data_IF_404165619624
#
_entry.id   IF_404165619624
#
_cell.length_a   1.000
_cell.length_b   1.000
_cell.length_c   1.000
_cell.angle_alpha   90.00
_cell.angle_beta   90.00
_cell.angle_gamma   90.00
#
_symmetry.space_group_name_H-M   'P 1'
#
loop_
_entity.id
_entity.type
_entity.pdbx_description
1 polymer ?
#
# COMPACT_ATOMS: atom_id res chain seq x y z
N UNK A 1 17.59 -14.60 5.85
CA UNK A 1 16.23 -14.75 4.53
C UNK A 1 15.06 -13.52 5.20
N UNK A 2 14.71 -13.05 4.02
CA UNK A 2 14.15 -11.56 4.03
C UNK A 2 13.05 -11.49 2.88
N UNK A 3 11.89 -10.71 3.54
CA UNK A 3 10.43 -10.41 2.39
C UNK A 3 10.43 -9.63 2.05
N UNK A 4 10.04 -10.09 0.41
CA UNK A 4 10.47 -9.16 -0.27
C UNK A 4 9.21 -8.61 -1.33
N UNK A 5 8.37 -7.55 -1.33
CA UNK A 5 7.60 -7.28 -2.36
C UNK A 5 7.80 -6.51 -3.27
N UNK A 6 7.74 -6.83 -4.52
CA UNK A 6 8.03 -6.88 -5.89
C UNK A 6 6.72 -6.53 -7.23
N UNK A 7 6.90 -4.78 -7.02
CA UNK A 7 5.57 -4.54 -8.05
C UNK A 7 6.38 -4.07 -9.24
N UNK A 8 5.72 -4.93 -10.56
CA UNK A 8 5.97 -4.37 -11.54
C UNK A 8 4.85 -3.78 -12.55
N UNK A 9 5.34 -3.07 -13.19
CA UNK A 9 3.59 -1.78 -14.13
C UNK A 9 3.72 -2.27 -15.33
N UNK A 10 2.45 -2.09 -16.38
CA UNK A 10 2.18 -2.31 -17.37
C UNK A 10 3.29 -1.77 -18.38
N UNK A 11 3.97 -0.93 -18.13
CA UNK A 11 4.96 -0.22 -19.13
C UNK A 11 6.26 -1.35 -19.21
N UNK A 12 6.48 -2.44 -18.74
CA UNK A 12 7.73 -3.08 -18.33
C UNK A 12 7.11 -4.55 -19.27
N UNK A 13 5.61 -4.99 -19.22
CA UNK A 13 5.06 -6.04 -19.50
C UNK A 13 4.68 -5.63 -21.07
N UNK A 14 4.28 -5.01 -20.99
CA UNK A 14 3.87 -4.36 -22.68
C UNK A 14 4.57 -4.03 -23.48
N UNK A 15 4.56 -4.61 -24.69
CA UNK A 15 5.58 -3.92 -25.66
C UNK A 15 4.92 -2.52 -26.20
N UNK A 16 5.44 -2.20 -26.85
CA UNK A 16 5.01 -1.20 -28.03
C UNK A 16 3.94 -1.32 -28.86
N UNK A 17 3.94 -2.28 -28.91
CA UNK A 17 2.78 -3.32 -30.10
C UNK A 17 1.66 -3.20 -29.06
N UNK A 18 1.43 -3.25 -27.98
CA UNK A 18 0.38 -3.62 -27.62
C UNK A 18 0.45 -4.80 -26.56
N UNK A 19 1.01 -6.19 -27.45
CA UNK A 19 1.42 -7.04 -26.86
C UNK A 19 1.87 -7.28 -25.27
N UNK A 20 2.05 -8.21 -24.70
CA UNK A 20 2.12 -8.96 -23.65
C UNK A 20 4.06 -9.03 -23.75
N UNK A 21 5.18 -8.78 -23.03
CA UNK A 21 5.96 -9.05 -23.45
C UNK A 21 6.49 -10.37 -22.01
N UNK A 22 6.38 -11.51 -22.91
CA UNK A 22 6.61 -12.82 -22.87
C UNK A 22 7.98 -13.15 -22.20
N UNK A 23 9.04 -12.73 -22.90
CA UNK A 23 10.35 -12.82 -22.54
C UNK A 23 10.57 -11.74 -20.69
N UNK A 24 10.06 -10.77 -21.24
CA UNK A 24 10.31 -10.00 -19.55
C UNK A 24 9.44 -10.46 -18.59
N UNK A 25 8.69 -11.58 -18.72
CA UNK A 25 7.79 -12.55 -17.35
C UNK A 25 9.01 -13.13 -17.16
N UNK A 26 9.37 -14.30 -18.29
CA UNK A 26 10.50 -15.12 -18.14
C UNK A 26 11.85 -14.61 -17.31
N UNK A 27 12.16 -13.70 -17.70
CA UNK A 27 13.41 -12.82 -16.61
C UNK A 27 13.03 -12.80 -15.57
N UNK A 28 12.05 -11.93 -15.11
CA UNK A 28 11.24 -11.43 -14.24
C UNK A 28 11.12 -13.20 -13.18
N UNK A 29 10.61 -13.79 -13.62
CA UNK A 29 10.33 -15.12 -12.92
C UNK A 29 11.58 -15.75 -12.11
N UNK A 30 12.33 -15.87 -13.28
CA UNK A 30 13.51 -16.35 -13.20
C UNK A 30 14.45 -15.65 -11.77
N UNK A 31 14.59 -14.30 -12.36
CA UNK A 31 15.04 -13.39 -10.99
C UNK A 31 14.15 -13.71 -9.57
N UNK A 32 13.11 -14.17 -9.49
CA UNK A 32 11.86 -13.91 -8.30
C UNK A 32 12.57 -15.46 -7.73
N UNK A 33 12.69 -16.40 -8.42
CA UNK A 33 12.70 -17.91 -8.23
C UNK A 33 14.30 -18.34 -8.09
N UNK A 34 15.44 -17.18 -8.11
CA UNK A 34 16.97 -16.92 -8.24
C UNK A 34 16.47 -16.43 -6.08
N UNK A 35 16.44 -15.42 -6.08
CA UNK A 35 15.65 -14.82 -4.93
C UNK A 35 15.22 -15.81 -3.73
N UNK A 36 14.46 -16.47 -3.87
CA UNK A 36 13.68 -17.62 -3.23
C UNK A 36 13.87 -18.74 -3.20
N UNK A 37 15.12 -19.37 -4.02
CA UNK A 37 16.25 -20.32 -3.99
C UNK A 37 17.44 -19.83 -3.17
N UNK A 38 17.70 -18.51 -2.88
CA UNK A 38 18.55 -17.88 -1.49
C UNK A 38 17.79 -17.92 -0.40
N UNK A 39 16.44 -18.19 0.11
CA UNK A 39 16.15 -18.25 1.04
C UNK A 39 15.07 -16.74 1.04
N UNK A 40 14.51 -16.34 0.63
CA UNK A 40 13.78 -15.20 0.52
C UNK A 40 12.47 -15.34 0.28
N UNK A 41 11.42 -14.95 0.77
CA UNK A 41 9.99 -15.01 0.67
C UNK A 41 9.86 -14.03 -0.48
N UNK A 42 8.96 -14.44 -1.40
CA UNK A 42 8.86 -13.34 -2.63
C UNK A 42 6.82 -13.38 -2.81
N UNK A 43 6.73 -11.86 -2.80
CA UNK A 43 5.48 -11.59 -3.29
C UNK A 43 5.31 -10.95 -5.00
N UNK A 44 4.93 -11.42 -5.88
CA UNK A 44 4.92 -10.11 -7.13
C UNK A 44 3.42 -9.73 -7.20
N UNK A 45 3.72 -8.62 -7.20
CA UNK A 45 2.16 -7.39 -7.59
C UNK A 45 2.51 -7.10 -8.91
N UNK A 46 1.35 -7.54 -10.23
CA UNK A 46 1.45 -7.03 -10.93
C UNK A 46 0.42 -6.25 -11.96
N UNK A 47 1.13 -6.15 -12.55
CA UNK A 47 -0.59 -5.57 -13.61
C UNK A 47 -0.34 -6.22 -15.27
N UNK A 48 -0.99 -5.78 -16.12
CA UNK A 48 -0.99 -5.95 -17.33
C UNK A 48 -2.17 -6.95 -18.20
N UNK A 49 -2.98 -6.68 -17.23
CA UNK A 49 -4.46 -7.60 -17.17
C UNK A 49 -5.03 -7.29 -18.61
N UNK A 50 -4.85 -5.57 -18.36
CA UNK A 50 -5.82 -4.93 -19.33
C UNK A 50 -5.13 -5.37 -20.70
N UNK A 51 -3.98 -5.06 -20.72
CA UNK A 51 -3.31 -5.10 -22.19
C UNK A 51 -3.26 -6.49 -22.52
N UNK A 52 -3.40 -7.64 -21.94
CA UNK A 52 -3.36 -9.24 -22.29
C UNK A 52 -4.78 -9.30 -22.72
N UNK A 53 -6.08 -9.01 -22.22
CA UNK A 53 -7.06 -8.78 -22.29
C UNK A 53 -7.41 -8.18 -24.00
N UNK A 54 -6.81 -7.03 -24.53
CA UNK A 54 -6.97 -6.56 -25.46
C UNK A 54 -6.23 -7.50 -27.10
N UNK A 55 -5.34 -8.55 -27.00
CA UNK A 55 -4.36 -9.05 -27.35
C UNK A 55 -5.10 -10.40 -27.48
N UNK A 56 -5.68 -10.72 -26.21
CA UNK A 56 -7.07 -11.66 -26.70
C UNK A 56 -8.05 -11.79 -27.65
N UNK A 57 -8.83 -10.53 -26.73
CA UNK A 57 -9.88 -10.18 -27.43
C UNK A 57 -10.00 -9.54 -28.69
N UNK A 58 -8.94 -9.46 -29.31
CA UNK A 58 -8.25 -8.67 -31.15
C UNK A 58 -8.86 -7.30 -31.00
N UNK A 59 -9.25 -7.02 -29.91
CA UNK A 59 -9.70 -5.34 -30.25
C UNK A 59 -8.56 -4.60 -30.32
N UNK A 60 -8.63 -3.23 -30.97
CA UNK A 60 -7.95 -2.02 -31.26
C UNK A 60 -8.00 -1.11 -29.41
N UNK A 61 -6.97 -0.38 -29.39
CA UNK A 61 -7.30 0.94 -28.25
C UNK A 61 -8.05 1.89 -28.24
N UNK A 62 -9.10 1.76 -28.04
CA UNK A 62 -10.23 2.62 -28.35
C UNK A 62 -11.00 3.30 -26.89
N UNK A 63 -11.45 4.60 -27.08
CA UNK A 63 -12.13 5.07 -25.63
C UNK A 63 -13.05 3.64 -25.49
N UNK A 64 -13.04 3.51 -23.86
CA UNK A 64 -14.15 2.43 -23.73
C UNK A 64 -15.02 2.87 -22.49
N UNK A 65 -16.10 2.37 -22.15
CA UNK A 65 -16.80 2.61 -20.52
C UNK A 65 -16.03 1.48 -20.01
N UNK A 66 -16.48 1.89 -18.84
CA UNK A 66 -16.02 1.04 -17.66
C UNK A 66 -15.97 -0.32 -17.45
N UNK A 67 -17.66 -0.81 -17.91
CA UNK A 67 -17.56 -2.28 -18.09
C UNK A 67 -17.15 -2.85 -18.96
N UNK A 68 -16.83 -2.28 -20.26
CA UNK A 68 -15.24 -2.98 -21.06
C UNK A 68 -14.38 -3.29 -20.57
N UNK A 69 -13.39 -2.08 -20.31
CA UNK A 69 -12.03 -2.39 -19.30
C UNK A 69 -12.43 -3.45 -18.16
N UNK A 70 -13.33 -3.37 -17.34
CA UNK A 70 -13.58 -4.57 -16.46
C UNK A 70 -13.79 -5.89 -17.13
N UNK A 71 -14.41 -5.80 -18.33
CA UNK A 71 -14.16 -7.07 -18.73
C UNK A 71 -13.03 -7.79 -19.67
N UNK A 72 -12.40 -6.86 -20.23
CA UNK A 72 -10.84 -7.16 -20.59
C UNK A 72 -9.61 -7.06 -19.69
N UNK A 73 -10.36 -6.72 -18.45
CA UNK A 73 -9.02 -7.10 -17.41
C UNK A 73 -9.67 -8.76 -17.11
N UNK A 74 -10.59 -8.55 -16.99
CA UNK A 74 -11.43 -10.39 -16.47
C UNK A 74 -10.48 -11.35 -17.46
N UNK A 75 -10.59 -11.17 -18.67
CA UNK A 75 -10.09 -11.71 -19.70
C UNK A 75 -8.82 -12.05 -19.88
N UNK A 76 -8.46 -10.80 -19.79
CA UNK A 76 -6.41 -10.95 -19.56
C UNK A 76 -5.82 -11.37 -18.67
N UNK A 77 -6.86 -11.07 -17.23
CA UNK A 77 -6.01 -11.63 -15.96
C UNK A 77 -5.47 -13.40 -16.24
N UNK A 78 -6.56 -14.07 -16.79
CA UNK A 78 -6.61 -15.51 -17.08
C UNK A 78 -5.51 -15.74 -17.80
N UNK A 79 -5.28 -14.91 -19.10
CA UNK A 79 -3.72 -14.77 -19.99
C UNK A 79 -2.83 -14.88 -19.18
N UNK A 80 -2.42 -13.49 -18.19
CA UNK A 80 -1.65 -13.12 -17.27
C UNK A 80 -1.06 -14.07 -16.61
N UNK A 81 -1.77 -15.45 -15.86
CA UNK A 81 -1.54 -15.70 -14.92
C UNK A 81 -1.28 -16.87 -15.26
N UNK A 82 -1.51 -17.54 -16.65
CA UNK A 82 -1.10 -18.81 -17.47
C UNK A 82 0.34 -18.37 -18.02
N UNK A 83 0.69 -17.45 -18.25
CA UNK A 83 1.97 -16.93 -18.74
C UNK A 83 3.10 -17.11 -17.45
N UNK A 84 2.48 -16.64 -16.47
CA UNK A 84 3.41 -16.56 -14.87
C UNK A 84 3.76 -17.99 -14.41
N UNK A 85 2.91 -18.71 -14.49
CA UNK A 85 2.57 -20.52 -14.24
C UNK A 85 3.40 -21.25 -14.94
N UNK A 86 3.86 -20.79 -16.35
CA UNK A 86 4.77 -21.33 -17.45
C UNK A 86 5.83 -21.09 -17.61
N UNK A 87 6.01 -19.54 -16.89
CA UNK A 87 7.13 -18.43 -16.33
C UNK A 87 8.33 -19.50 -15.16
N UNK A 88 7.51 -19.73 -14.45
CA UNK A 88 7.73 -19.95 -13.03
C UNK A 88 7.75 -21.86 -13.00
N UNK A 89 7.08 -22.52 -13.63
CA UNK A 89 7.52 -23.93 -13.56
C UNK A 89 8.93 -24.02 -14.55
N UNK A 90 9.27 -23.47 -15.21
CA UNK A 90 10.59 -23.19 -16.28
C UNK A 90 12.04 -23.44 -14.76
N UNK A 91 11.42 -22.89 -13.52
CA UNK A 91 12.48 -22.63 -12.43
C UNK A 91 11.94 -23.46 -11.65
N UNK A 92 10.80 -24.67 -11.32
CA UNK A 92 10.11 -25.65 -10.31
C UNK A 92 9.80 -24.67 -9.46
N UNK A 93 9.31 -23.51 -9.71
CA UNK A 93 8.07 -22.68 -8.77
C UNK A 93 7.12 -22.65 -9.54
N UNK A 94 6.31 -22.74 -8.05
CA UNK A 94 4.80 -22.61 -7.99
C UNK A 94 4.05 -21.39 -7.60
N UNK A 95 3.20 -20.87 -8.13
CA UNK A 95 2.55 -19.83 -8.19
C UNK A 95 1.19 -19.80 -7.61
N UNK A 96 0.95 -18.50 -7.12
CA UNK A 96 -0.78 -18.80 -6.28
C UNK A 96 -1.08 -17.25 -6.93
N UNK A 97 -2.47 -17.27 -7.28
CA UNK A 97 -3.60 -15.96 -7.52
C UNK A 97 -3.97 -15.07 -6.35
N UNK A 98 -3.57 -13.77 -6.18
CA UNK A 98 -4.35 -13.49 -5.28
C UNK A 98 -5.24 -12.32 -6.11
N UNK A 99 -6.58 -11.89 -6.29
CA UNK A 99 -7.26 -10.47 -6.55
C UNK A 99 -7.53 -9.82 -5.38
N UNK A 100 -7.19 -8.46 -5.45
CA UNK A 100 -7.15 -7.84 -3.87
C UNK A 100 -7.13 -6.78 -4.37
N UNK A 101 -8.34 -5.58 -3.80
CA UNK A 101 -8.79 -4.18 -3.94
C UNK A 101 -8.58 -3.51 -2.25
N UNK A 102 -8.24 -2.28 -2.48
CA UNK A 102 -7.63 -1.25 -1.32
C UNK A 102 -8.70 -1.36 -0.50
N UNK A 103 -9.95 -1.50 -0.27
CA UNK A 103 -10.54 -2.18 0.66
C UNK A 103 -10.39 -3.49 1.52
N UNK A 104 -9.83 -4.60 0.66
CA UNK A 104 -9.24 -5.26 1.69
C UNK A 104 -8.70 -4.83 2.75
N UNK A 105 -7.90 -4.02 2.51
CA UNK A 105 -6.67 -3.33 3.50
C UNK A 105 -7.66 -2.77 4.73
N UNK A 106 -8.65 -2.10 4.68
CA UNK A 106 -9.05 -0.89 5.10
C UNK A 106 -10.15 -1.66 5.89
N UNK A 107 -10.80 -3.09 6.22
CA UNK A 107 -11.57 -3.83 6.71
C UNK A 107 -10.75 -5.01 7.46
N UNK A 108 -10.54 -4.53 8.78
CA UNK A 108 -9.55 -5.45 9.79
C UNK A 108 -9.76 -6.55 9.81
N UNK A 109 -10.69 -7.83 9.30
CA UNK A 109 -11.34 -8.95 9.39
C UNK A 109 -10.88 -9.42 7.50
N UNK A 110 -10.84 -8.90 6.89
CA UNK A 110 -10.42 -8.64 5.17
C UNK A 110 -8.66 -8.94 5.27
N UNK A 111 -8.28 -8.09 5.86
CA UNK A 111 -6.99 -7.24 6.16
C UNK A 111 -6.13 -8.82 6.55
N UNK A 112 -7.02 -8.85 7.97
CA UNK A 112 -6.58 -10.76 8.47
C UNK A 112 -6.44 -11.63 7.71
N UNK A 113 -7.61 -11.92 6.89
CA UNK A 113 -8.25 -13.24 6.34
C UNK A 113 -6.49 -12.82 5.24
N UNK A 114 -6.69 -11.82 4.13
CA UNK A 114 -5.75 -11.75 3.43
C UNK A 114 -4.23 -11.96 3.61
N UNK A 115 -3.94 -11.61 5.08
CA UNK A 115 -2.58 -11.37 5.08
C UNK A 115 -2.19 -13.17 5.61
N UNK A 116 -3.03 -13.92 6.63
CA UNK A 116 -3.24 -15.32 6.69
C UNK A 116 -2.78 -15.92 5.31
N UNK A 117 -3.65 -15.78 4.15
CA UNK A 117 -3.59 -16.06 3.15
C UNK A 117 -2.00 -16.14 2.56
N UNK A 118 -1.36 -14.36 2.47
CA UNK A 118 -0.38 -14.52 2.08
C UNK A 118 0.48 -15.17 2.87
N UNK A 119 0.85 -15.60 3.98
CA UNK A 119 1.34 -16.26 5.18
C UNK A 119 1.16 -17.75 4.67
N UNK A 120 0.21 -18.41 4.31
CA UNK A 120 0.26 -19.84 4.46
C UNK A 120 0.84 -20.57 3.04
N UNK A 121 0.37 -19.38 1.98
CA UNK A 121 1.01 -19.71 0.44
C UNK A 121 2.53 -19.91 0.59
N UNK A 122 3.46 -18.82 1.21
CA UNK A 122 4.53 -18.57 1.40
C UNK A 122 5.03 -19.74 2.28
N UNK A 123 4.41 -20.40 3.70
CA UNK A 123 4.67 -22.05 4.18
C UNK A 123 4.52 -22.65 3.22
N UNK A 124 3.76 -23.31 2.47
CA UNK A 124 3.58 -23.70 1.35
C UNK A 124 4.45 -23.91 0.13
N UNK A 125 5.11 -22.96 -0.06
CA UNK A 125 6.45 -23.05 -0.63
C UNK A 125 5.76 -22.07 -2.21
N UNK A 126 4.56 -21.68 -2.14
CA UNK A 126 4.42 -20.63 -3.51
C UNK A 126 4.62 -19.60 -3.11
N UNK A 127 4.86 -19.09 -4.75
CA UNK A 127 4.89 -17.48 -5.11
C UNK A 127 3.31 -16.53 -5.45
N UNK A 128 3.14 -15.87 -4.14
CA UNK A 128 1.61 -15.33 -4.17
C UNK A 128 2.15 -14.39 -5.43
N UNK A 129 1.35 -14.35 -6.85
CA UNK A 129 1.38 -13.28 -7.83
C UNK A 129 -0.13 -12.25 -7.29
N UNK A 130 -0.09 -11.02 -7.19
CA UNK A 130 -1.24 -10.22 -6.19
C UNK A 130 -1.34 -9.22 -7.92
N UNK A 131 -2.57 -8.88 -8.08
CA UNK A 131 -3.07 -7.81 -8.52
C UNK A 131 -4.33 -7.22 -8.39
N UNK A 132 -5.28 -6.23 -8.93
CA UNK A 132 -6.40 -5.78 -8.58
C UNK A 132 -7.11 -6.23 -8.80
N UNK A 133 -8.69 -5.98 -8.15
CA UNK A 133 -9.44 -7.28 -8.64
C UNK A 133 -10.05 -6.00 -9.60
N UNK A 134 -9.98 -6.15 -10.31
CA UNK A 134 -10.23 -5.00 -11.80
C UNK A 134 -11.92 -5.02 -12.00
N UNK A 135 -12.34 -6.09 -11.75
CA UNK A 135 -13.54 -6.53 -12.36
C UNK A 135 -14.48 -5.65 -11.57
N UNK A 136 -14.48 -5.54 -10.27
CA UNK A 136 -15.28 -4.76 -9.56
C UNK A 136 -15.09 -3.29 -8.89
N UNK A 137 -13.87 -2.70 -9.39
CA UNK A 137 -13.40 -1.53 -9.34
C UNK A 137 -14.45 -0.96 -9.52
N UNK A 138 -14.80 0.58 -8.55
CA UNK A 138 -15.50 1.49 -9.12
C UNK A 138 -14.78 2.60 -9.59
N UNK A 139 -15.62 3.19 -10.45
CA UNK A 139 -14.91 4.82 -11.38
C UNK A 139 -14.39 5.56 -10.82
N UNK A 140 -14.13 5.77 -9.63
CA UNK A 140 -13.88 6.86 -8.11
C UNK A 140 -12.34 5.46 -8.22
N UNK A 141 -12.03 4.34 -8.37
CA UNK A 141 -10.66 4.11 -7.93
C UNK A 141 -9.86 3.99 -9.41
N UNK A 142 -9.26 5.32 -9.43
CA UNK A 142 -8.10 5.12 -10.78
C UNK A 142 -8.07 3.84 -11.02
N UNK A 143 -8.10 3.03 -11.98
CA UNK A 143 -7.50 1.96 -12.46
C UNK A 143 -5.83 2.21 -13.03
N UNK A 144 -5.34 1.21 -11.88
CA UNK A 144 -4.01 1.02 -11.94
C UNK A 144 -3.14 1.50 -11.41
N UNK A 145 -3.59 1.67 -9.89
CA UNK A 145 -2.28 1.97 -9.00
C UNK A 145 -2.17 0.88 -7.74
N UNK A 146 -1.49 -0.03 -8.59
CA UNK A 146 -0.95 -1.16 -8.18
C UNK A 146 0.23 -0.78 -7.35
N UNK A 147 0.93 0.53 -7.46
CA UNK A 147 2.10 0.93 -6.29
C UNK A 147 1.55 1.18 -5.20
N UNK A 148 0.20 1.86 -5.21
CA UNK A 148 -0.22 1.29 -3.53
C UNK A 148 -0.36 0.65 -2.76
N UNK A 149 -1.43 -0.38 -3.46
CA UNK A 149 -1.37 -2.02 -3.68
C UNK A 149 -0.25 -2.58 -2.77
N UNK A 150 1.09 -2.73 -3.61
CA UNK A 150 2.07 -3.10 -3.13
C UNK A 150 2.99 -2.64 -1.92
N UNK A 151 2.74 -1.08 -1.89
CA UNK A 151 2.91 -0.41 -0.53
C UNK A 151 1.92 -1.52 0.97
N UNK A 152 0.90 -1.36 0.30
CA UNK A 152 -0.51 -2.04 1.24
C UNK A 152 0.13 -2.98 1.87
N UNK A 153 0.30 -3.60 0.66
CA UNK A 153 1.19 -5.65 0.93
C UNK A 153 2.23 -5.39 1.35
N UNK A 154 3.02 -4.78 1.23
CA UNK A 154 4.21 -4.73 2.11
C UNK A 154 4.19 -4.57 3.46
N UNK A 155 3.67 -3.20 3.82
CA UNK A 155 3.43 -3.30 4.78
C UNK A 155 2.59 -4.27 6.35
N UNK A 156 1.49 -4.90 5.16
CA UNK A 156 0.43 -5.67 6.26
C UNK A 156 1.21 -7.26 5.81
N UNK A 157 1.95 -7.37 5.12
CA UNK A 157 2.96 -8.57 5.23
C UNK A 157 3.72 -8.10 5.98
N UNK A 158 4.03 -7.52 6.76
CA UNK A 158 5.82 -6.75 7.10
C UNK A 158 7.42 -7.27 6.13
N UNK A 159 7.30 -6.82 5.25
CA UNK A 159 7.93 -7.05 4.29
C UNK A 159 9.29 -6.54 5.00
N UNK A 160 10.49 -6.77 4.48
CA UNK A 160 11.97 -5.39 4.49
C UNK A 160 12.10 -5.28 3.20
N UNK A 161 11.71 -5.27 2.38
CA UNK A 161 11.69 -5.01 1.32
C UNK A 161 10.66 -4.35 0.37
N UNK A 162 10.02 -3.69 -0.19
CA UNK A 162 9.65 -3.13 -1.39
C UNK A 162 10.10 -2.50 -2.43
N UNK A 163 10.33 -3.67 -3.80
CA UNK A 163 10.77 -3.24 -4.92
C UNK A 163 9.26 -2.64 -6.32
N UNK A 164 10.06 -1.18 -6.67
CA UNK A 164 8.94 -0.52 -7.47
C UNK A 164 9.93 -0.38 -8.98
N UNK A 165 9.78 -1.41 -9.64
CA UNK A 165 9.94 -1.42 -10.64
C UNK A 165 9.31 -0.59 -11.80
N UNK A 166 10.30 0.06 -12.42
CA UNK A 166 9.79 1.54 -13.56
C UNK A 166 10.62 1.83 -14.68
N UNK A 167 10.38 2.08 -15.92
CA UNK A 167 10.96 2.64 -17.24
C UNK A 167 12.68 3.16 -17.16
N UNK A 168 12.47 3.57 -15.76
CA UNK A 168 13.42 5.01 -15.41
C UNK A 168 14.84 4.62 -14.43
N UNK A 169 15.81 4.77 -14.34
CA UNK A 169 16.73 4.05 -13.35
C UNK A 169 16.71 4.08 -11.87
N UNK A 170 15.70 5.61 -11.57
CA UNK A 170 14.99 5.95 -10.21
C UNK A 170 14.84 7.16 -10.44
N UNK A 171 14.65 7.95 -9.24
CA UNK A 171 13.87 9.85 -9.68
C UNK A 171 15.49 10.42 -9.75
N UNK A 172 15.08 10.93 -10.47
CA UNK A 172 16.26 12.48 -10.98
C UNK A 172 15.56 13.86 -10.45
N UNK A 173 16.86 14.22 -9.88
CA UNK A 173 16.93 15.94 -9.62
C UNK A 173 17.16 16.95 -10.43
N UNK A 174 16.78 18.04 -10.40
CA UNK A 174 16.24 19.15 -11.71
C UNK A 174 17.82 19.42 -12.31
N UNK A 175 18.74 18.67 -12.10
CA UNK A 175 19.85 18.70 -13.05
C UNK A 175 20.24 17.17 -13.48
N UNK A 176 19.37 16.45 -13.61
CA UNK A 176 18.70 15.24 -14.33
C UNK A 176 20.61 14.32 -13.28
N UNK A 177 20.64 14.25 -12.35
CA UNK A 177 21.39 13.59 -11.56
C UNK A 177 20.55 12.53 -11.08
N UNK A 178 20.95 11.15 -10.87
CA UNK A 178 20.15 9.76 -9.82
C UNK A 178 20.20 9.79 -8.19
N UNK A 179 19.27 10.52 -8.13
CA UNK A 179 18.64 10.88 -6.89
C UNK A 179 18.81 9.14 -6.24
N UNK A 180 19.78 8.84 -5.21
CA UNK A 180 20.29 7.97 -4.39
C UNK A 180 19.08 7.27 -3.35
N UNK A 181 19.28 8.30 -2.93
CA UNK A 181 18.66 8.24 -1.49
C UNK A 181 17.27 9.57 -1.29
N UNK A 182 16.39 8.96 -1.11
CA UNK A 182 14.83 9.91 -1.58
C UNK A 182 15.41 10.55 0.54
N UNK A 183 14.98 11.86 0.60
CA UNK A 183 15.09 12.98 1.79
C UNK A 183 13.99 13.83 1.40
N UNK A 184 13.33 14.40 2.13
CA UNK A 184 12.18 15.44 2.31
C UNK A 184 12.09 16.78 1.57
N UNK A 185 13.35 16.68 1.88
CA UNK A 185 14.27 18.28 0.96
C UNK A 185 14.57 18.55 -0.60
N UNK A 186 14.76 17.18 -1.48
CA UNK A 186 14.65 16.44 -2.53
C UNK A 186 13.92 17.33 -3.89
N UNK A 187 14.26 18.18 -3.96
CA UNK A 187 13.61 18.66 -5.39
C UNK A 187 13.53 18.20 -6.59
N UNK A 188 12.79 17.51 -6.91
CA UNK A 188 12.02 16.96 -8.10
C UNK A 188 12.16 17.04 -9.49
N UNK A 189 12.68 16.57 -10.55
CA UNK A 189 12.18 17.05 -11.84
C UNK A 189 10.66 16.65 -12.19
N UNK A 190 10.44 17.78 -13.02
CA UNK A 190 8.99 17.40 -13.60
C UNK A 190 8.85 16.30 -14.82
N UNK A 191 8.35 15.48 -14.05
CA UNK A 191 8.31 14.36 -15.93
C UNK A 191 6.80 14.52 -16.17
N UNK A 192 6.90 14.01 -17.57
CA UNK A 192 5.65 14.24 -18.28
C UNK A 192 5.04 12.74 -17.91
N UNK A 193 3.30 12.70 -17.83
CA UNK A 193 3.00 11.33 -17.98
C UNK A 193 2.90 10.58 -19.05
N UNK A 194 3.00 9.05 -19.00
CA UNK A 194 3.23 8.45 -20.26
C UNK A 194 2.33 7.23 -20.72
N UNK A 195 2.19 7.15 -21.98
CA UNK A 195 1.00 6.92 -22.52
C UNK A 195 0.40 5.33 -22.04
N UNK A 196 0.97 4.82 -21.03
CA UNK A 196 0.41 3.44 -20.62
C UNK A 196 0.04 3.39 -19.51
N UNK A 197 0.43 3.70 -18.39
CA UNK A 197 0.17 3.84 -17.21
C UNK A 197 -0.18 4.86 -16.33
N UNK A 198 -1.44 4.58 -15.55
CA UNK A 198 -2.27 5.45 -14.23
C UNK A 198 -1.30 6.13 -13.60
N UNK A 199 -0.13 5.10 -13.25
CA UNK A 199 0.48 5.21 -12.13
C UNK A 199 2.16 6.11 -12.12
N UNK A 200 2.13 7.18 -12.07
CA UNK A 200 3.21 7.82 -12.71
C UNK A 200 4.03 8.06 -11.57
N UNK A 201 5.12 8.73 -11.48
CA UNK A 201 6.29 8.71 -10.66
C UNK A 201 6.01 9.11 -9.39
N UNK A 202 5.12 10.19 -9.26
CA UNK A 202 4.41 10.86 -8.01
C UNK A 202 3.81 9.46 -6.90
N UNK A 203 3.08 8.46 -7.75
CA UNK A 203 2.42 6.88 -7.03
C UNK A 203 3.49 6.14 -6.49
N UNK A 204 4.33 6.35 -7.46
CA UNK A 204 5.52 5.28 -6.82
C UNK A 204 6.14 6.21 -5.46
N UNK A 205 6.46 7.23 -5.69
CA UNK A 205 7.06 7.90 -4.62
C UNK A 205 6.16 8.09 -2.93
N UNK A 206 4.94 8.18 -3.09
CA UNK A 206 3.93 8.12 -2.47
C UNK A 206 3.96 7.09 -1.76
N UNK A 207 3.73 5.61 -2.60
CA UNK A 207 3.75 4.42 -2.00
C UNK A 207 4.92 3.97 -1.52
N UNK A 208 6.43 4.37 -1.97
CA UNK A 208 7.84 4.08 -1.33
C UNK A 208 7.96 5.00 0.07
N UNK A 209 7.24 6.00 -0.02
CA UNK A 209 7.10 6.98 1.04
C UNK A 209 6.36 6.04 2.44
N UNK A 210 5.18 5.90 2.26
CA UNK A 210 4.19 5.00 2.94
C UNK A 210 5.14 3.66 3.92
N UNK A 211 5.59 2.74 2.68
CA UNK A 211 6.15 1.66 3.39
C UNK A 211 7.32 1.84 4.03
N UNK A 212 8.16 3.07 3.36
CA UNK A 212 9.53 3.67 4.48
C UNK A 212 9.35 3.98 5.71
N UNK A 213 7.91 4.52 5.77
CA UNK A 213 7.82 5.30 7.20
C UNK A 213 6.87 4.22 8.05
N UNK A 214 5.96 2.71 7.18
CA UNK A 214 6.41 1.83 8.07
C UNK A 214 7.06 0.67 8.29
N UNK A 215 8.22 1.24 7.75
CA UNK A 215 9.86 0.15 8.43
C UNK A 215 9.91 -0.72 7.20
N UNK A 216 9.47 -0.49 5.81
CA UNK A 216 10.14 -1.72 4.81
C UNK A 216 10.98 -0.51 3.93
N UNK A 217 12.02 -0.73 3.80
CA UNK A 217 13.14 -0.26 3.13
C UNK A 217 12.44 -0.38 1.45
N UNK A 218 12.56 0.86 0.73
CA UNK A 218 11.76 1.27 -0.16
C UNK A 218 12.69 1.07 -1.53
N UNK A 219 12.86 0.76 -2.87
CA UNK A 219 13.73 1.07 -3.91
C UNK A 219 12.65 1.12 -4.88
N UNK A 220 12.79 2.67 -6.16
CA UNK A 220 12.37 2.71 -7.57
C UNK A 220 13.84 2.47 -8.24
N UNK A 221 13.82 1.38 -8.79
CA UNK A 221 14.63 0.86 -10.00
C UNK A 221 14.27 0.67 -11.54
N UNK A 222 15.14 0.69 -12.24
CA UNK A 222 15.12 0.10 -13.70
C UNK A 222 14.41 -1.48 -13.98
N UNK A 223 13.04 -1.59 -13.92
CA UNK A 223 12.51 -3.26 -14.46
C UNK A 223 13.28 -3.76 -15.69
N UNK A 224 13.96 -2.83 -16.37
CA UNK A 224 14.61 -3.95 -17.17
C UNK A 224 15.58 -4.37 -17.24
N UNK A 225 16.87 -3.93 -16.12
CA UNK A 225 17.51 -4.23 -15.33
C UNK A 225 17.69 -4.92 -13.76
N UNK A 226 16.82 -6.47 -14.31
CA UNK A 226 16.23 -6.86 -12.78
C UNK A 226 17.87 -7.43 -11.79
N UNK A 227 18.56 -7.16 -11.87
CA UNK A 227 19.89 -7.05 -11.08
C UNK A 227 20.01 -5.98 -10.40
N UNK A 228 19.31 -5.57 -10.68
CA UNK A 228 19.23 -3.80 -9.79
C UNK A 228 18.88 -4.44 -8.07
N UNK A 229 17.34 -5.34 -8.04
CA UNK A 229 17.15 -6.06 -7.01
C UNK A 229 18.46 -6.84 -6.32
N UNK A 230 19.00 -7.58 -6.70
CA UNK A 230 20.49 -8.30 -6.18
C UNK A 230 21.01 -7.40 -5.62
N UNK A 231 21.56 -6.64 -6.29
CA UNK A 231 22.77 -5.22 -5.88
C UNK A 231 21.72 -4.44 -4.94
N UNK A 232 20.97 -4.00 -4.72
CA UNK A 232 19.91 -3.29 -3.69
C UNK A 232 20.47 -3.92 -2.50
N UNK A 233 19.81 -5.54 -2.56
CA UNK A 233 19.86 -6.49 -1.43
C UNK A 233 21.27 -6.82 -0.48
N UNK A 234 21.86 -6.18 -1.65
CA UNK A 234 23.52 -6.03 -1.03
C UNK A 234 24.24 -5.07 -0.58
N UNK A 235 23.16 -4.13 -0.55
CA UNK A 235 23.81 -2.99 0.03
C UNK A 235 24.30 -2.23 -0.91
N UNK A 236 24.38 -2.03 -2.26
CA UNK A 236 24.51 -1.16 -3.38
C UNK A 236 22.97 -0.09 -3.36
N UNK A 237 23.05 1.08 -4.31
CA UNK A 237 22.63 1.77 -4.65
C UNK A 237 21.77 1.53 -6.07
N UNK A 238 21.54 0.55 -6.88
CA UNK A 238 21.21 1.02 -8.19
C UNK A 238 20.36 1.93 -8.55
N UNK A 239 18.92 2.00 -7.41
CA UNK A 239 17.65 3.25 -7.87
C UNK A 239 18.11 4.82 -6.86
N UNK A 240 17.10 5.04 -6.87
CA UNK A 240 16.08 5.56 -5.89
C UNK A 240 15.94 4.78 -4.52
N UNK A 241 16.63 4.99 -3.33
CA UNK A 241 16.56 4.30 -1.97
C UNK A 241 15.31 5.48 -1.11
N UNK A 242 14.68 4.41 -0.35
CA UNK A 242 14.05 4.55 0.49
C UNK A 242 14.11 4.55 2.09
N UNK A 243 14.89 4.92 2.81
CA UNK A 243 15.44 4.24 4.05
C UNK A 243 14.23 4.16 4.91
N UNK A 244 14.37 2.94 5.58
CA UNK A 244 13.25 2.21 6.59
C UNK A 244 13.00 3.37 8.13
N UNK A 245 11.67 3.92 8.34
CA UNK A 245 11.69 4.20 9.74
C UNK A 245 11.34 3.32 10.64
N UNK A 246 11.72 3.26 11.74
CA UNK A 246 11.23 2.11 13.31
C UNK A 246 9.95 1.24 12.44
N UNK A 247 9.99 0.04 12.45
CA UNK A 247 8.89 -0.61 12.18
C UNK A 247 7.70 -0.47 13.49
N UNK A 248 6.88 -0.02 13.29
CA UNK A 248 5.40 0.33 14.21
C UNK A 248 5.02 -0.81 14.60
N UNK A 249 4.19 -1.30 15.73
CA UNK A 249 3.51 -2.91 15.90
C UNK A 249 2.42 -2.43 14.97
N UNK A 250 2.25 -4.37 14.84
CA UNK A 250 0.93 -4.55 13.67
C UNK A 250 -0.36 -3.41 13.58
N UNK A 251 -0.86 -3.63 14.51
CA UNK A 251 -2.03 -2.59 15.26
C UNK A 251 -1.53 -1.49 14.53
N UNK A 252 -0.77 -0.37 15.08
CA UNK A 252 -0.51 0.87 14.16
C UNK A 252 -0.08 0.88 13.53
N UNK A 253 0.33 -0.09 12.71
CA UNK A 253 0.54 -0.21 11.17
C UNK A 253 -0.46 -0.23 9.92
N UNK A 254 -1.17 -0.88 10.93
CA UNK A 254 -3.05 -1.11 9.80
C UNK A 254 -3.56 0.28 10.51
N UNK A 255 -3.81 0.70 11.54
CA UNK A 255 -4.20 2.00 11.93
C UNK A 255 -4.15 3.45 10.76
N UNK A 256 -2.45 3.17 11.10
CA UNK A 256 -1.91 4.53 10.21
C UNK A 256 -1.52 4.62 8.89
N UNK A 257 -1.83 3.30 7.90
CA UNK A 257 -1.58 3.37 6.56
C UNK A 257 -2.32 2.71 5.94
N UNK A 258 -3.22 1.69 6.89
CA UNK A 258 -4.01 0.87 6.10
C UNK A 258 -4.98 0.83 5.83
N UNK A 259 -6.23 1.29 6.99
CA UNK A 259 -7.23 1.47 7.78
C UNK A 259 -8.15 2.62 6.93
N UNK A 260 -8.82 2.34 6.22
CA UNK A 260 -9.91 3.62 5.82
C UNK A 260 -10.75 4.26 7.13
N UNK A 261 -10.37 5.79 7.41
CA UNK A 261 -11.67 6.55 8.17
C UNK A 261 -12.69 7.19 8.01
N UNK A 262 -13.46 6.92 9.00
CA UNK A 262 -15.03 7.11 8.88
C UNK A 262 -15.10 8.49 9.02
N UNK A 263 -14.39 9.22 9.60
CA UNK A 263 -14.63 10.56 10.23
C UNK A 263 -13.24 11.31 10.84
N UNK A 264 -13.69 12.52 11.25
CA UNK A 264 -12.51 13.37 11.67
C UNK A 264 -12.75 14.00 13.41
N UNK A 265 -12.09 13.35 14.49
CA UNK A 265 -12.09 14.54 15.69
C UNK A 265 -11.33 15.70 15.62
N UNK A 266 -11.75 16.89 15.54
CA UNK A 266 -10.80 18.10 15.98
C UNK A 266 -10.35 17.95 17.65
N UNK A 267 -9.32 18.56 17.80
CA UNK A 267 -8.51 18.72 19.41
C UNK A 267 -8.28 19.77 19.75
N UNK A 268 -8.29 20.23 20.88
CA UNK A 268 -7.18 21.03 21.03
C UNK A 268 -6.22 21.09 21.38
N UNK A 269 -5.21 22.40 21.95
CA UNK A 269 -3.71 22.10 21.92
C UNK A 269 -3.21 21.62 23.29
N UNK A 270 -4.43 21.09 24.20
CA UNK A 270 -3.76 20.38 25.22
C UNK A 270 -4.02 18.70 25.06
N UNK A 271 -4.62 18.39 24.18
CA UNK A 271 -4.91 17.24 23.73
C UNK A 271 -3.59 16.56 22.33
N UNK A 272 -3.43 17.53 21.88
CA UNK A 272 -2.40 17.68 21.14
C UNK A 272 -1.02 17.38 22.06
N UNK A 273 -0.55 17.71 22.60
CA UNK A 273 0.59 17.52 23.59
C UNK A 273 0.38 16.01 24.48
N UNK A 274 -0.98 16.20 25.17
CA UNK A 274 -1.19 14.51 25.57
C UNK A 274 -0.90 13.66 24.53
N UNK A 275 -1.23 13.77 23.53
CA UNK A 275 -1.23 12.27 22.12
C UNK A 275 0.38 12.48 21.99
N UNK A 276 1.34 13.39 21.58
CA UNK A 276 2.50 13.73 21.65
C UNK A 276 3.31 12.92 23.05
N UNK A 277 2.75 13.05 23.75
CA UNK A 277 3.29 12.91 24.92
C UNK A 277 2.69 11.09 25.09
N UNK A 278 2.32 9.87 24.55
CA UNK A 278 1.89 8.63 24.04
C UNK A 278 0.67 8.63 25.15
N UNK A 279 -0.38 10.14 25.62
CA UNK A 279 -1.71 9.17 26.20
C UNK A 279 -2.78 9.34 25.24
N UNK A 280 -3.79 8.64 25.95
CA UNK A 280 -4.71 8.43 25.61
C UNK A 280 -5.37 9.43 25.17
N UNK A 281 -6.40 9.65 23.98
CA UNK A 281 -7.22 10.52 23.83
C UNK A 281 -8.73 10.91 24.68
N UNK A 282 -8.86 12.00 25.90
CA UNK A 282 -9.95 12.37 26.49
C UNK A 282 -11.25 13.31 25.67
N UNK A 283 -12.15 13.32 26.40
CA UNK A 283 -13.43 14.11 26.08
C UNK A 283 -13.14 15.63 26.00
N UNK A 284 -12.78 15.92 27.16
CA UNK A 284 -12.45 17.37 27.33
C UNK A 284 -11.64 17.78 26.66
N UNK A 285 -10.55 16.88 25.99
CA UNK A 285 -9.71 17.44 24.36
C UNK A 285 -10.23 17.62 22.94
N UNK A 286 -11.71 17.39 22.97
CA UNK A 286 -12.41 17.36 21.83
C UNK A 286 -12.96 18.80 21.60
N UNK A 287 -12.88 19.26 20.73
CA UNK A 287 -13.12 20.27 20.22
C UNK A 287 -14.74 20.50 18.99
N UNK A 288 -15.02 19.71 18.04
CA UNK A 288 -15.27 19.04 17.33
C UNK A 288 -15.35 17.50 16.44
N UNK A 289 -16.53 17.00 16.21
CA UNK A 289 -16.62 15.62 15.25
C UNK A 289 -17.25 15.62 14.21
N UNK A 290 -16.47 15.63 13.20
CA UNK A 290 -17.12 15.44 11.55
C UNK A 290 -17.18 13.99 11.11
N UNK A 291 -17.99 14.22 10.15
CA UNK A 291 -18.65 12.63 9.67
C UNK A 291 -19.31 12.05 10.47
N UNK A 292 -19.44 10.47 10.50
CA UNK A 292 -20.27 9.29 11.07
C UNK A 292 -19.74 8.06 10.88
N UNK A 293 -19.32 7.98 12.40
CA UNK A 293 -18.50 6.40 12.50
C UNK A 293 -19.27 5.46 14.23
N UNK A 294 -18.63 4.72 14.03
CA UNK A 294 -19.47 3.30 15.26
C UNK A 294 -18.24 3.11 16.12
N UNK A 295 -18.53 2.37 17.18
CA UNK A 295 -17.26 2.01 17.97
C UNK A 295 -16.76 1.08 17.41
N UNK A 296 -15.58 1.18 17.38
CA UNK A 296 -14.46 0.32 16.54
C UNK A 296 -13.91 0.56 15.29
N UNK A 297 -14.62 2.18 14.70
CA UNK A 297 -14.31 2.54 13.66
C UNK A 297 -12.94 3.23 13.73
N UNK A 298 -12.00 3.68 12.46
CA UNK A 298 -11.01 4.23 12.89
C UNK A 298 -11.39 5.94 12.09
N UNK A 299 -10.71 6.68 12.78
CA UNK A 299 -10.87 8.23 12.74
C UNK A 299 -9.42 9.09 12.66
N UNK A 300 -9.62 10.19 11.73
CA UNK A 300 -8.10 10.93 11.47
C UNK A 300 -8.56 12.12 12.90
N UNK A 301 -7.45 12.23 13.81
CA UNK A 301 -7.61 12.98 14.88
C UNK A 301 -6.71 14.35 14.13
N UNK A 302 -7.34 15.99 13.55
CA UNK A 302 -6.50 17.00 13.72
C UNK A 302 -6.62 17.87 14.39
N UNK A 303 -5.79 19.20 14.39
CA UNK A 303 -6.21 19.80 14.96
C UNK A 303 -7.18 21.26 15.03
N UNK A 304 -7.22 22.31 15.60
CA UNK A 304 -8.35 23.30 15.34
C UNK A 304 -7.40 24.15 14.14
N UNK A 305 -6.28 24.01 13.55
CA UNK A 305 -5.58 24.82 12.27
C UNK A 305 -5.48 23.76 11.14
N UNK A 306 -6.18 22.07 10.96
CA UNK A 306 -6.48 21.50 10.59
C UNK A 306 -5.03 20.72 9.90
N UNK A 307 -3.98 20.45 11.05
CA UNK A 307 -3.01 19.65 11.10
C UNK A 307 -3.31 18.40 11.48
N UNK A 308 -2.63 17.23 10.67
CA UNK A 308 -3.15 16.07 11.18
C UNK A 308 -2.19 15.40 11.94
N UNK A 309 -2.85 15.23 13.45
CA UNK A 309 -1.78 14.28 14.49
C UNK A 309 -1.71 13.14 14.53
N UNK A 310 -2.74 12.42 13.41
CA UNK A 310 -2.99 10.93 13.92
C UNK A 310 -4.25 10.35 13.39
N UNK A 311 -4.02 8.34 13.36
CA UNK A 311 -5.26 8.06 13.34
C UNK A 311 -5.62 7.13 14.33
N UNK A 312 -7.01 6.76 15.43
CA UNK A 312 -7.46 5.93 16.27
C UNK A 312 -8.30 5.27 15.98
N UNK A 313 -8.72 4.12 16.75
CA UNK A 313 -9.90 3.48 16.97
C UNK A 313 -10.88 3.76 18.16
N UNK A 314 -11.75 4.41 17.74
CA UNK A 314 -12.85 5.00 18.60
C UNK A 314 -13.59 4.02 19.80
N UNK A 315 -13.78 4.38 20.94
CA UNK A 315 -14.28 3.55 21.27
C UNK A 315 -15.99 3.85 21.74
N UNK A 316 -16.13 5.08 21.48
CA UNK A 316 -17.87 5.83 21.31
C UNK A 316 -18.06 6.10 19.78
N UNK A 317 -19.37 6.39 19.28
CA UNK A 317 -19.74 6.23 18.31
C UNK A 317 -19.95 8.00 18.06
N UNK A 318 -20.20 8.08 16.70
CA UNK A 318 -19.83 10.20 16.53
C UNK A 318 -21.30 10.40 17.31
N UNK A 319 -22.00 10.14 17.70
CA UNK A 319 -23.21 10.48 18.74
C UNK A 319 -22.85 10.85 19.95
N UNK A 320 -22.54 9.32 20.31
CA UNK A 320 -22.00 9.37 21.72
C UNK A 320 -20.92 10.43 22.04
N UNK A 321 -19.44 10.62 21.25
CA UNK A 321 -19.05 11.26 21.04
C UNK A 321 -18.94 13.18 21.28
N UNK A 322 -19.73 13.42 20.20
CA UNK A 322 -20.67 14.38 20.76
C UNK A 322 -21.21 14.81 21.94
N UNK A 323 -22.51 13.86 22.27
CA UNK A 323 -22.88 14.04 23.43
C UNK A 323 -21.58 14.49 25.05
N UNK A 324 -20.65 13.64 24.47
CA UNK A 324 -19.53 13.75 25.96
C UNK A 324 -18.03 14.35 25.93
N UNK A 325 -18.10 15.54 24.62
CA UNK A 325 -17.06 16.09 24.14
C UNK A 325 -17.28 17.57 25.58
N UNK A 326 -15.57 17.92 25.76
CA UNK A 326 -15.89 18.83 26.97
C UNK A 326 -15.83 18.10 28.39
N UNK A 327 -15.96 16.80 28.44
CA UNK A 327 -16.63 16.62 29.64
C UNK A 327 -15.45 16.15 30.28
N UNK A 328 -14.68 16.18 31.60
CA UNK A 328 -13.63 15.60 32.52
C UNK A 328 -14.30 14.35 32.57
N UNK A 329 -13.09 13.55 32.68
CA UNK A 329 -13.08 11.94 32.91
C UNK A 329 -14.07 11.84 34.61
N UNK A 330 -14.06 12.63 35.12
CA UNK A 330 -14.82 11.97 36.88
C UNK A 330 -16.18 12.47 36.23
N UNK A 331 -16.78 12.95 35.54
CA UNK A 331 -17.85 13.66 34.84
C UNK A 331 -18.73 12.14 34.07
N UNK A 332 -17.49 11.94 33.65
CA UNK A 332 -18.34 10.81 32.72
C UNK A 332 -18.70 9.53 33.19
N UNK A 333 -17.73 9.10 35.00
CA UNK A 333 -17.86 8.14 35.42
C UNK A 333 -19.32 8.09 36.15
N UNK A 334 -19.92 9.14 36.33
CA UNK A 334 -20.80 9.57 37.16
C UNK A 334 -21.89 9.19 36.02
N UNK A 335 -21.75 9.33 34.64
CA UNK A 335 -23.31 9.49 34.01
C UNK A 335 -23.51 8.57 33.04
N UNK A 336 -22.12 7.58 32.82
CA UNK A 336 -21.90 6.54 32.11
C UNK A 336 -22.44 5.07 32.92
N UNK A 337 -22.61 5.19 33.67
CA UNK A 337 -22.90 4.08 34.88
C UNK A 337 -22.34 3.09 34.51
N UNK A 338 -21.38 3.09 33.73
CA UNK A 338 -20.58 1.89 33.04
C UNK A 338 -18.75 1.65 33.35
N UNK A 339 -18.51 0.58 33.72
CA UNK A 339 -17.10 -0.15 34.26
C UNK A 339 -16.27 -0.23 32.76
N UNK A 340 -16.39 0.52 31.91
CA UNK A 340 -15.75 1.03 30.08
C UNK A 340 -14.61 2.12 30.08
N UNK A 341 -14.07 2.33 29.64
CA UNK A 341 -12.89 3.10 28.80
C UNK A 341 -13.48 4.55 28.85
N UNK A 342 -13.24 5.32 29.64
CA UNK A 342 -13.54 6.24 29.46
C UNK A 342 -12.94 7.80 28.81
N UNK A 343 -11.76 6.92 27.92
CA UNK A 343 -10.92 7.69 26.71
C UNK A 343 -11.90 7.59 25.27
N UNK A 344 -11.99 8.46 24.57
CA UNK A 344 -12.37 8.28 23.14
C UNK A 344 -11.62 7.16 22.29
N UNK A 345 -10.06 7.90 22.46
CA UNK A 345 -9.07 6.78 21.83
C UNK A 345 -8.36 6.01 22.51
N UNK A 346 -7.69 5.19 22.72
CA UNK A 346 -6.90 4.84 24.12
C UNK A 346 -5.43 4.44 23.39
N UNK A 347 -4.64 5.05 23.80
CA UNK A 347 -3.07 5.24 23.72
C UNK A 347 -2.85 4.17 22.98
N UNK A 348 -2.54 2.52 23.16
CA UNK A 348 -2.66 1.57 22.10
C UNK A 348 -3.47 1.41 20.77
N UNK A 349 -4.24 2.48 20.75
CA UNK A 349 -5.10 2.33 19.59
C UNK A 349 -4.87 3.70 18.71
N UNK A 350 -4.03 4.33 18.92
CA UNK A 350 -3.88 5.64 18.62
C UNK A 350 -2.36 5.21 17.43
N UNK A 351 -2.43 5.59 16.08
CA UNK A 351 -0.95 5.50 15.53
C UNK A 351 -0.35 7.81 15.31
N UNK A 352 0.44 7.47 15.72
CA UNK A 352 0.94 9.07 15.36
C UNK A 352 1.60 9.27 14.25
N UNK A 353 0.81 10.18 13.26
CA UNK A 353 2.05 11.04 12.31
C UNK A 353 3.60 11.15 12.55
N UNK A 354 4.19 10.43 11.87
CA UNK A 354 5.64 10.58 11.81
C UNK A 354 6.12 11.89 11.72
N UNK A 355 6.63 12.62 12.33
CA UNK A 355 7.38 13.72 12.14
C UNK A 355 8.27 13.67 10.86
#
# INVERSE_FOLDING_TARGET
MAKIVIKVGSNLLVKPNGDIDKSYIIELSRTIAGLKKKGNSCILITSGAKAAGYGKAQKANCEEELYIKQALCAIGQVQLMKLYELAFDMYDEKVAQILINRDDFGHRQRFLNLRNTLIGLNEMGFIPIANENDTVATSEITFGDNDILAAMTAIGWKSDYLFLLSSVDGLMDDQDRLIKVFTKDVVLKKMEKTQWGSGGIETKIRAARAASAAGVRGCICNGRDLSAIERFLAGQNPGTGFEPSKKPASKKAWIGFLSHTKGEIIINNGAKRALMMKKSLLPVGIVDVKGSFEIGDVIDVRTVDGEKIGRGIVNFSSSQTRGIMGYQSSQLTQQLNRSGSTCIVHVDNFWLVPE
#
